data_IF_719364943019
#
_entry.id   IF_719364943019
#
_cell.length_a   1.000
_cell.length_b   1.000
_cell.length_c   1.000
_cell.angle_alpha   90.00
_cell.angle_beta   90.00
_cell.angle_gamma   90.00
#
_symmetry.space_group_name_H-M   'P 1'
#
loop_
_entity.id
_entity.type
_entity.pdbx_description
1 polymer ?
#
# COMPACT_ATOMS: atom_id res chain seq x y z
N UNK A 1 -3.07 -21.49 9.39
CA UNK A 1 -2.76 -19.98 9.76
C UNK A 1 -3.54 -19.30 9.07
N UNK A 2 -4.12 -18.74 8.61
CA UNK A 2 -4.41 -17.75 7.59
C UNK A 2 -3.71 -16.52 7.37
N UNK A 3 -4.24 -16.25 5.68
CA UNK A 3 -3.40 -14.70 5.67
C UNK A 3 -3.46 -13.35 6.16
N UNK A 4 -4.86 -13.47 6.94
CA UNK A 4 -5.34 -12.42 7.68
C UNK A 4 -5.22 -12.51 9.25
N UNK A 5 -4.67 -13.50 9.57
CA UNK A 5 -3.59 -13.37 10.58
C UNK A 5 -2.64 -12.83 10.75
N UNK A 6 -2.25 -12.50 9.95
CA UNK A 6 -0.44 -11.44 9.81
C UNK A 6 -1.49 -10.00 9.97
N UNK A 7 -2.23 -9.50 8.98
CA UNK A 7 -2.57 -8.48 9.35
C UNK A 7 -1.96 -7.25 9.87
N UNK A 8 -2.82 -7.62 11.26
CA UNK A 8 -2.60 -6.66 12.52
C UNK A 8 -0.91 -6.66 12.90
N UNK A 9 0.12 -7.73 12.64
CA UNK A 9 0.95 -7.96 12.97
C UNK A 9 1.85 -6.84 12.32
N UNK A 10 1.76 -7.23 10.86
CA UNK A 10 2.86 -6.18 10.00
C UNK A 10 2.15 -4.92 9.88
N UNK A 11 0.72 -4.61 10.34
CA UNK A 11 0.37 -2.88 10.48
C UNK A 11 1.12 -2.54 11.76
N UNK A 12 1.28 -2.91 12.95
CA UNK A 12 1.61 -2.68 14.21
C UNK A 12 3.32 -2.03 13.98
N UNK A 13 4.03 -3.27 13.19
CA UNK A 13 5.19 -2.69 12.94
C UNK A 13 5.33 -1.75 11.72
N UNK A 14 4.52 -1.70 10.58
CA UNK A 14 4.58 -0.54 9.60
C UNK A 14 4.62 0.54 10.35
N UNK A 15 3.21 0.89 10.83
CA UNK A 15 3.18 1.87 11.71
C UNK A 15 4.63 2.54 13.10
N UNK A 16 4.86 1.69 13.25
CA UNK A 16 6.50 2.03 14.19
C UNK A 16 7.09 2.34 12.99
N UNK A 17 7.69 1.67 11.85
CA UNK A 17 8.73 2.28 11.10
C UNK A 17 8.24 3.84 10.33
N UNK A 18 6.72 3.76 10.19
CA UNK A 18 6.40 4.58 9.68
C UNK A 18 6.98 6.08 10.42
N UNK A 19 6.64 5.98 11.80
CA UNK A 19 7.23 6.96 12.84
C UNK A 19 8.21 7.43 13.10
N UNK A 20 9.12 6.32 12.94
CA UNK A 20 10.52 6.86 12.91
C UNK A 20 11.14 7.64 11.46
N UNK A 21 10.36 7.73 10.32
CA UNK A 21 10.69 8.29 9.23
C UNK A 21 9.83 9.18 9.07
N UNK A 22 9.14 9.64 9.34
CA UNK A 22 8.00 10.77 9.18
C UNK A 22 7.95 11.61 10.34
N UNK A 23 7.37 12.69 9.86
CA UNK A 23 7.55 14.11 11.31
C UNK A 23 6.85 13.82 12.34
N UNK A 24 6.73 14.03 13.60
CA UNK A 24 6.26 13.64 14.81
C UNK A 24 4.61 13.81 14.93
N UNK A 25 4.27 15.01 14.16
CA UNK A 25 2.76 15.69 13.90
C UNK A 25 1.62 14.67 13.24
N UNK A 26 2.39 13.71 12.74
CA UNK A 26 1.67 12.41 11.75
C UNK A 26 0.78 11.86 12.84
N UNK A 27 -0.79 11.00 12.98
CA UNK A 27 -1.34 10.28 12.96
C UNK A 27 -1.80 9.44 12.09
N UNK A 28 -1.31 8.32 12.44
CA UNK A 28 -1.38 6.94 11.69
C UNK A 28 -2.36 6.22 12.22
N UNK A 29 -3.57 5.61 11.65
CA UNK A 29 -4.43 4.59 11.44
C UNK A 29 -4.50 3.93 10.26
N UNK A 30 -4.84 2.70 10.81
CA UNK A 30 -5.49 1.43 9.77
C UNK A 30 -6.38 0.76 10.13
N UNK A 31 -6.87 0.12 9.09
CA UNK A 31 -8.30 -1.20 8.98
C UNK A 31 -7.45 -2.31 7.95
N UNK A 32 -8.77 -3.40 8.42
CA UNK A 32 -7.78 -4.41 7.97
C UNK A 32 -8.90 -5.53 7.33
N UNK A 33 -8.82 -6.21 6.14
CA UNK A 33 -9.63 -7.43 5.94
C UNK A 33 -11.18 -6.93 6.29
N UNK A 34 -11.71 -5.69 5.26
CA UNK A 34 -12.89 -5.31 5.30
C UNK A 34 -13.29 -4.72 3.79
N UNK A 35 -14.56 -4.73 3.70
CA UNK A 35 -14.81 -3.31 2.30
C UNK A 35 -14.19 -2.11 2.51
N UNK A 36 -13.95 -1.32 1.46
CA UNK A 36 -13.14 -0.59 1.55
C UNK A 36 -13.80 0.91 2.21
N UNK A 37 -15.71 0.90 2.00
CA UNK A 37 -16.63 1.44 2.64
C UNK A 37 -16.23 1.88 4.12
N UNK A 38 -16.43 0.54 4.71
CA UNK A 38 -16.15 0.00 6.09
C UNK A 38 -14.80 0.63 6.57
N UNK A 39 -13.98 0.33 5.96
CA UNK A 39 -12.15 0.72 5.95
C UNK A 39 -12.30 2.17 6.10
N UNK A 40 -12.81 2.96 5.54
CA UNK A 40 -12.36 4.39 5.03
C UNK A 40 -13.53 4.87 6.57
N UNK A 41 -14.65 4.37 6.59
CA UNK A 41 -15.24 5.27 8.03
C UNK A 41 -14.48 4.33 9.65
N UNK A 42 -13.46 3.49 9.43
CA UNK A 42 -13.00 2.92 10.87
C UNK A 42 -11.82 3.89 10.98
N UNK A 43 -10.96 4.49 9.79
CA UNK A 43 -9.63 5.20 9.80
C UNK A 43 -10.08 6.59 9.93
N UNK A 44 -11.60 7.13 9.80
CA UNK A 44 -11.75 8.50 9.95
C UNK A 44 -12.30 8.42 11.25
N UNK A 45 -12.60 7.69 11.59
CA UNK A 45 -13.33 7.51 13.10
C UNK A 45 -12.10 7.52 14.21
N UNK A 46 -10.82 6.94 13.69
CA UNK A 46 -9.71 6.86 14.18
C UNK A 46 -8.95 7.89 14.33
N UNK A 47 -8.96 8.77 13.05
CA UNK A 47 -8.48 9.99 13.16
C UNK A 47 -8.82 11.03 13.54
N UNK A 48 -10.35 11.23 13.83
CA UNK A 48 -11.09 11.86 14.14
C UNK A 48 -11.18 13.04 12.65
N UNK A 49 -11.68 12.39 11.20
CA UNK A 49 -11.35 13.01 9.86
C UNK A 49 -12.49 12.62 9.07
N UNK A 50 -12.49 13.70 7.95
CA UNK A 50 -13.23 13.27 6.94
C UNK A 50 -12.26 12.87 5.98
N UNK A 51 -12.76 11.74 5.53
CA UNK A 51 -12.49 11.06 4.15
C UNK A 51 -12.78 11.67 3.12
N UNK A 52 -12.65 12.35 1.79
CA UNK A 52 -13.70 12.48 0.81
C UNK A 52 -13.59 11.62 -0.33
N UNK A 53 -14.42 11.15 -0.56
CA UNK A 53 -14.70 10.32 -1.92
C UNK A 53 -14.82 11.15 -3.01
N UNK A 54 -14.13 11.52 -4.09
CA UNK A 54 -14.85 12.14 -5.49
C UNK A 54 -15.79 11.33 -6.19
N UNK A 55 -16.31 10.43 -5.93
CA UNK A 55 -17.76 10.18 -6.29
C UNK A 55 -18.48 9.69 -4.81
N UNK A 56 -19.71 10.41 -5.51
CA UNK A 56 -20.80 9.62 -4.04
C UNK A 56 -20.61 8.37 -3.41
N UNK A 57 -20.04 7.43 -4.40
CA UNK A 57 -20.40 5.98 -3.90
C UNK A 57 -18.55 5.59 -3.67
N UNK A 58 -18.48 5.31 -2.17
CA UNK A 58 -17.19 3.91 -2.06
C UNK A 58 -17.49 2.91 -2.51
N UNK A 59 -16.93 2.40 -3.84
CA UNK A 59 -17.06 0.86 -4.00
C UNK A 59 -16.70 -0.02 -2.85
N UNK A 60 -17.76 -0.72 -2.95
CA UNK A 60 -17.91 -2.26 -2.07
C UNK A 60 -16.43 -3.10 -2.04
N UNK A 61 -15.58 -2.91 -2.23
CA UNK A 61 -14.28 -3.54 -2.95
C UNK A 61 -13.57 -4.56 -1.28
N UNK A 62 -13.84 -5.57 -1.49
CA UNK A 62 -12.86 -5.96 -0.13
C UNK A 62 -11.52 -6.17 -0.45
N UNK A 63 -11.12 -5.65 0.64
CA UNK A 63 -9.31 -4.96 0.75
C UNK A 63 -8.57 -5.81 1.71
N UNK A 64 -7.16 -5.93 1.77
CA UNK A 64 -7.19 -6.65 2.54
C UNK A 64 -6.40 -5.51 3.71
N UNK A 65 -5.46 -4.30 3.26
CA UNK A 65 -5.40 -3.58 4.92
C UNK A 65 -5.14 -2.09 3.93
N UNK A 66 -5.98 -1.24 4.81
CA UNK A 66 -5.89 0.18 4.36
C UNK A 66 -5.25 0.86 5.47
N UNK A 67 -4.11 1.77 5.37
CA UNK A 67 -3.68 3.13 5.87
C UNK A 67 -3.68 4.57 5.78
N UNK A 68 -4.28 5.30 6.42
CA UNK A 68 -4.49 6.38 6.67
C UNK A 68 -3.82 7.37 7.55
N UNK A 69 -3.16 8.51 6.54
CA UNK A 69 -1.68 9.41 7.73
C UNK A 69 -2.38 10.69 7.43
N UNK A 70 -2.22 11.37 8.87
CA UNK A 70 -3.16 12.53 8.87
C UNK A 70 -2.25 13.47 9.10
N UNK A 71 -2.05 14.40 8.75
CA UNK A 71 -1.72 16.07 9.27
C UNK A 71 -2.74 17.04 8.96
N UNK A 72 -2.95 17.76 9.92
CA UNK A 72 -4.11 18.53 10.12
C UNK A 72 -5.18 18.67 9.27
N UNK A 73 -5.82 18.86 7.96
CA UNK A 73 -7.38 18.53 7.76
C UNK A 73 -6.95 17.74 6.67
N UNK A 74 -5.30 17.29 5.95
CA UNK A 74 -5.01 16.32 5.46
C UNK A 74 -5.18 14.99 5.38
N UNK A 75 -5.58 13.72 4.55
CA UNK A 75 -5.31 12.47 5.20
C UNK A 75 -4.60 11.77 3.41
N UNK A 76 -3.20 11.30 3.81
CA UNK A 76 -2.76 10.62 2.83
C UNK A 76 -3.31 8.78 2.68
N UNK A 77 -3.87 8.51 1.75
CA UNK A 77 -4.51 6.96 1.79
C UNK A 77 -2.80 6.18 1.28
N UNK A 78 -2.86 4.79 1.69
CA UNK A 78 -2.16 3.99 1.50
C UNK A 78 -2.99 2.46 1.45
N UNK A 79 -3.01 1.78 -0.05
CA UNK A 79 -3.41 0.52 -0.03
C UNK A 79 -2.82 -0.62 -0.53
N UNK A 80 -2.50 -1.35 0.93
CA UNK A 80 -1.53 -3.06 0.80
C UNK A 80 -2.89 -3.92 0.40
N UNK A 81 -2.51 -4.33 -0.57
CA UNK A 81 -2.78 -6.03 -1.07
C UNK A 81 -1.54 -7.09 -0.55
N UNK A 82 -2.15 -8.06 0.24
CA UNK A 82 -1.35 -8.77 1.00
C UNK A 82 -1.63 -10.19 0.12
N UNK A 83 -0.09 -10.79 0.28
CA UNK A 83 -0.87 -12.44 -0.16
C UNK A 83 0.24 -13.45 0.64
N UNK A 84 0.16 -13.82 1.18
CA UNK A 84 0.22 -15.48 1.99
C UNK A 84 1.36 -16.69 0.87
N UNK A 85 2.09 -16.22 0.39
CA UNK A 85 2.74 -17.14 -0.43
C UNK A 85 4.23 -17.12 -0.60
N UNK A 86 4.87 -18.27 -1.47
CA UNK A 86 5.90 -18.47 -1.34
C UNK A 86 6.84 -17.36 -2.31
N UNK A 87 5.92 -17.02 -3.16
CA UNK A 87 6.65 -15.70 -4.65
C UNK A 87 5.16 -14.69 -5.07
N UNK A 88 5.45 -13.70 -5.27
CA UNK A 88 4.18 -13.15 -5.72
C UNK A 88 4.42 -13.57 -7.46
N UNK A 89 2.97 -12.90 -8.05
CA UNK A 89 3.22 -13.06 -9.24
C UNK A 89 2.64 -11.83 -9.97
N UNK A 90 3.14 -11.51 -11.71
CA UNK A 90 2.33 -10.63 -12.00
C UNK A 90 0.78 -10.22 -12.15
N UNK A 91 -0.10 -11.59 -11.59
CA UNK A 91 -0.96 -11.11 -11.63
C UNK A 91 -1.61 -10.35 -10.23
N UNK A 92 -0.95 -10.74 -9.16
CA UNK A 92 -0.80 -10.11 -7.93
C UNK A 92 -0.91 -8.59 -8.03
N UNK A 93 -0.05 -8.14 -8.80
CA UNK A 93 0.29 -7.17 -8.69
C UNK A 93 -0.41 -6.34 -9.70
N UNK A 94 -1.24 -6.99 -10.74
CA UNK A 94 -2.42 -6.43 -11.80
C UNK A 94 -3.76 -6.16 -10.57
N UNK A 95 -4.00 -7.22 -9.55
CA UNK A 95 -4.76 -6.76 -8.54
C UNK A 95 -4.67 -5.57 -7.65
N UNK A 96 -3.88 -5.32 -7.45
CA UNK A 96 -3.01 -3.85 -6.86
C UNK A 96 -3.81 -2.98 -7.50
N UNK A 97 -2.95 -3.14 -8.94
CA UNK A 97 -3.04 -1.99 -10.07
C UNK A 97 -4.87 -1.38 -10.23
N UNK A 98 -5.70 -2.62 -10.33
CA UNK A 98 -7.01 -3.04 -10.36
C UNK A 98 -7.80 -2.21 -9.18
N UNK A 99 -6.97 -2.17 -8.14
CA UNK A 99 -7.89 -1.87 -6.89
C UNK A 99 -7.82 -0.45 -7.29
N UNK A 100 -6.61 0.06 -6.85
CA UNK A 100 -6.27 1.97 -7.64
C UNK A 100 -6.56 2.32 -8.16
N UNK A 101 -7.08 1.77 -9.45
CA UNK A 101 -7.62 2.68 -10.38
C UNK A 101 -9.49 2.69 -10.00
N UNK A 102 -10.26 1.67 -9.24
CA UNK A 102 -11.55 1.46 -8.55
C UNK A 102 -11.63 2.54 -8.04
N UNK A 103 -10.56 2.63 -6.95
CA UNK A 103 -10.71 3.09 -5.73
C UNK A 103 -9.49 4.81 -5.84
N UNK A 104 -10.03 5.51 -6.71
CA UNK A 104 -9.50 6.69 -7.34
C UNK A 104 -8.91 7.52 -5.95
N UNK A 105 -9.13 8.07 -5.35
CA UNK A 105 -8.63 8.56 -3.75
C UNK A 105 -7.12 8.14 -3.16
N UNK A 106 -6.86 6.72 -3.78
CA UNK A 106 -5.74 5.80 -3.18
C UNK A 106 -4.51 6.21 -4.15
N UNK A 107 -3.76 6.52 -4.33
CA UNK A 107 -2.88 6.74 -5.09
C UNK A 107 -1.75 6.12 -4.63
N UNK A 108 -1.33 5.41 -3.72
CA UNK A 108 -0.42 5.18 -3.26
C UNK A 108 -0.96 3.23 -2.91
N UNK A 109 -0.02 2.95 -3.58
CA UNK A 109 -0.87 0.91 -3.24
C UNK A 109 0.84 0.29 -3.16
N UNK A 110 0.71 -0.76 -2.19
CA UNK A 110 2.01 -1.80 -1.68
C UNK A 110 1.35 -3.02 -1.85
N UNK A 111 1.61 -4.03 -3.16
CA UNK A 111 2.02 -5.35 -2.81
C UNK A 111 3.25 -5.64 -1.90
N UNK A 112 2.10 -6.21 -1.19
CA UNK A 112 2.62 -7.21 0.03
C UNK A 112 2.88 -8.70 0.22
N UNK A 113 3.99 -9.33 0.03
CA UNK A 113 4.23 -10.43 0.49
C UNK A 113 4.63 -10.96 1.65
N UNK A 114 3.57 -11.44 2.31
CA UNK A 114 3.58 -12.80 3.56
C UNK A 114 4.19 -13.65 3.31
N UNK A 115 5.58 -13.30 3.92
CA UNK A 115 6.19 -14.73 3.55
C UNK A 115 6.06 -15.97 3.96
N UNK A 116 5.56 -17.09 3.20
CA UNK A 116 4.82 -18.55 3.87
C UNK A 116 6.42 -19.46 3.67
N UNK A 117 7.16 -19.80 4.77
CA UNK A 117 8.71 -20.74 4.93
C UNK A 117 9.72 -19.74 4.50
N UNK A 118 10.59 -20.39 3.42
CA UNK A 118 12.00 -20.36 3.33
C UNK A 118 11.36 -19.95 1.96
N UNK A 119 11.60 -19.05 1.03
CA UNK A 119 11.91 -19.22 0.07
C UNK A 119 12.92 -17.92 -0.57
N UNK A 120 13.70 -18.13 -1.23
CA UNK A 120 15.01 -17.81 -1.57
C UNK A 120 14.15 -16.47 -2.82
N UNK A 121 13.43 -16.79 -3.44
CA UNK A 121 13.09 -15.62 -4.51
C UNK A 121 11.72 -15.35 -4.12
N UNK A 122 11.32 -14.05 -3.96
CA UNK A 122 10.46 -13.62 -3.71
C UNK A 122 9.23 -12.94 -5.08
N UNK A 123 9.87 -13.34 -5.72
CA UNK A 123 8.83 -12.56 -7.48
C UNK A 123 8.83 -14.41 -7.84
N UNK A 124 7.99 -14.36 -9.08
CA UNK A 124 7.79 -15.36 -9.71
C UNK A 124 8.93 -15.17 -11.13
N UNK A 125 9.92 -15.89 -11.76
CA UNK A 125 10.61 -15.62 -12.51
C UNK A 125 9.83 -14.95 -13.55
N UNK A 126 8.90 -14.53 -14.25
CA UNK A 126 8.30 -13.71 -15.47
C UNK A 126 7.90 -12.66 -14.47
N UNK A 127 7.82 -12.17 -13.19
CA UNK A 127 7.60 -10.95 -12.55
C UNK A 127 8.89 -10.41 -12.50
N UNK A 128 9.54 -11.10 -12.08
CA UNK A 128 11.43 -10.64 -12.01
C UNK A 128 11.36 -10.43 -13.21
N UNK A 129 11.59 -10.43 -14.36
CA UNK A 129 11.92 -10.78 -15.71
C UNK A 129 11.27 -9.51 -15.96
N UNK A 130 10.54 -9.45 -16.30
CA UNK A 130 9.17 -7.77 -16.38
C UNK A 130 10.06 -6.90 -15.60
N UNK A 131 9.87 -6.95 -14.55
CA UNK A 131 10.26 -5.90 -13.64
C UNK A 131 12.23 -5.39 -14.22
N UNK A 132 13.21 -6.40 -14.46
CA UNK A 132 14.28 -5.82 -14.93
C UNK A 132 14.13 -5.38 -15.75
N UNK A 133 13.64 -5.80 -16.83
CA UNK A 133 13.71 -5.12 -18.32
C UNK A 133 12.73 -3.58 -18.14
N UNK A 134 12.67 -3.29 -16.66
CA UNK A 134 11.53 -1.85 -15.79
C UNK A 134 10.53 -1.72 -17.47
N UNK A 135 9.47 -2.55 -17.52
CA UNK A 135 8.67 -2.82 -18.67
C UNK A 135 8.06 -2.73 -17.71
N UNK A 136 7.10 -2.55 -16.70
CA UNK A 136 6.21 -2.74 -15.25
C UNK A 136 6.17 -1.14 -15.11
N UNK A 137 5.48 -0.26 -15.41
CA UNK A 137 5.35 1.13 -14.97
C UNK A 137 4.86 0.84 -13.33
N UNK A 138 5.84 1.09 -12.48
CA UNK A 138 5.22 1.25 -11.34
C UNK A 138 4.63 2.77 -10.60
N UNK A 139 4.71 3.73 -11.22
CA UNK A 139 4.41 4.84 -11.13
C UNK A 139 3.56 5.06 -12.65
N UNK A 140 2.52 6.06 -12.14
CA UNK A 140 1.46 6.26 -13.82
C UNK A 140 0.97 7.20 -13.64
N UNK A 141 0.40 8.45 -14.40
CA UNK A 141 -0.82 9.56 -14.34
C UNK A 141 -1.86 9.13 -15.13
N UNK A 142 -2.83 9.34 -13.99
CA UNK A 142 -4.29 9.10 -14.25
C UNK A 142 -5.36 10.25 -14.41
N UNK A 143 -6.14 10.83 -15.70
CA UNK A 143 -6.61 11.88 -15.53
C UNK A 143 -8.14 11.39 -15.42
N UNK A 144 -8.86 12.08 -14.23
CA UNK A 144 -9.96 11.93 -13.65
C UNK A 144 -11.16 12.66 -13.41
N UNK A 145 -12.10 13.31 -14.12
CA UNK A 145 -12.68 14.49 -13.88
C UNK A 145 -11.91 15.47 -14.00
N UNK A 146 -11.05 15.70 -14.94
CA UNK A 146 -9.96 17.41 -15.17
C UNK A 146 -8.65 17.15 -14.03
N UNK A 147 -8.83 16.33 -13.01
CA UNK A 147 -7.68 16.42 -11.72
C UNK A 147 -6.71 14.96 -12.88
N UNK A 148 -5.09 15.38 -12.15
CA UNK A 148 -4.33 14.12 -12.69
C UNK A 148 -3.70 13.72 -11.07
N UNK A 149 -3.92 12.43 -11.67
CA UNK A 149 -3.62 11.99 -9.97
C UNK A 149 -2.28 11.17 -10.55
N UNK A 150 -1.11 11.28 -9.67
CA UNK A 150 0.02 10.65 -9.21
C UNK A 150 -0.16 9.08 -9.04
N UNK A 151 -0.10 8.35 -9.68
CA UNK A 151 -0.52 6.80 -8.68
C UNK A 151 1.04 6.07 -8.68
N UNK A 152 1.17 5.57 -7.62
CA UNK A 152 2.61 5.15 -6.88
C UNK A 152 2.75 4.02 -6.49
N UNK A 153 3.42 2.83 -7.00
CA UNK A 153 3.10 1.54 -5.95
C UNK A 153 4.81 0.71 -5.66
N UNK A 154 4.53 0.36 -5.09
CA UNK A 154 5.79 -0.42 -4.35
C UNK A 154 5.52 -1.92 -4.29
N UNK A 155 7.07 -2.83 -3.74
CA UNK A 155 6.65 -4.13 -2.88
C UNK A 155 7.30 -4.11 -1.95
N UNK A 156 6.80 -4.83 -1.13
CA UNK A 156 6.99 -4.85 0.46
C UNK A 156 7.26 -6.59 0.62
N UNK A 157 7.49 -6.94 1.36
CA UNK A 157 7.98 -8.85 2.45
C UNK A 157 7.95 -8.37 3.70
N UNK A 158 7.02 -9.11 4.01
CA UNK A 158 6.96 -9.37 5.69
C UNK A 158 6.88 -10.77 6.32
N UNK A 159 8.09 -11.23 7.20
CA UNK A 159 8.30 -12.66 7.59
C UNK A 159 7.90 -12.46 8.78
N UNK A 160 6.82 -12.59 9.24
CA UNK A 160 6.22 -12.69 10.69
C UNK A 160 7.10 -12.96 11.36
N UNK A 161 7.28 -12.52 12.96
CA UNK A 161 8.58 -12.62 13.79
C UNK A 161 9.94 -12.23 13.68
N UNK A 162 10.02 -11.71 12.01
CA UNK A 162 11.70 -11.16 12.13
C UNK A 162 11.38 -9.14 11.25
N UNK A 163 10.45 -9.31 10.28
CA UNK A 163 10.63 -7.52 10.20
C UNK A 163 9.76 -7.50 8.70
N UNK A 164 9.78 -6.15 8.39
CA UNK A 164 9.62 -5.60 7.36
C UNK A 164 10.85 -5.54 6.09
N UNK A 165 11.07 -5.90 4.70
CA UNK A 165 11.69 -5.41 3.71
C UNK A 165 10.77 -5.22 2.34
N UNK A 166 11.85 -4.29 1.82
CA UNK A 166 11.81 -3.87 0.48
C UNK A 166 12.45 -5.05 -1.05
N UNK A 167 11.73 -5.15 -2.04
CA UNK A 167 12.22 -5.05 -3.01
C UNK A 167 13.10 -4.85 -3.23
N UNK A 168 14.45 -5.30 -3.87
CA UNK A 168 15.68 -4.77 -4.24
C UNK A 168 15.24 -3.65 -4.75
N UNK A 169 15.38 -1.84 -4.99
CA UNK A 169 15.63 -0.88 -5.32
C UNK A 169 16.13 -1.09 -6.65
N UNK A 170 16.98 -1.62 -6.94
CA UNK A 170 17.55 -1.85 -8.20
C UNK A 170 16.53 -2.57 -9.58
N UNK A 171 15.67 -2.94 -8.91
CA UNK A 171 14.39 -3.74 -9.87
C UNK A 171 13.60 -3.30 -10.01
N UNK A 172 12.75 -2.01 -9.07
CA UNK A 172 11.69 -1.76 -8.84
C UNK A 172 11.91 -0.35 -9.50
N UNK A 173 11.32 0.46 -10.23
CA UNK A 173 10.53 2.07 -10.74
C UNK A 173 9.38 2.47 -9.85
N UNK A 174 9.62 2.01 -8.61
CA UNK A 174 8.45 2.47 -7.82
C UNK A 174 9.06 2.76 -6.11
N UNK A 175 7.94 2.84 -5.43
CA UNK A 175 8.32 2.71 -3.75
C UNK A 175 9.36 1.70 -3.64
N UNK A 176 10.64 1.87 -3.31
CA UNK A 176 11.83 1.16 -3.12
C UNK A 176 12.48 0.91 -1.81
N UNK A 177 11.62 2.10 -0.83
CA UNK A 177 12.23 2.42 0.78
C UNK A 177 11.00 3.15 1.30
N UNK A 178 11.98 3.41 2.64
CA UNK A 178 11.01 3.97 3.37
C UNK A 178 10.81 5.66 3.55
N UNK A 179 12.45 5.57 3.50
CA UNK A 179 12.27 7.06 2.67
C UNK A 179 11.84 7.51 1.71
N UNK A 180 11.45 6.73 0.53
CA UNK A 180 10.74 7.45 -0.59
C UNK A 180 9.42 7.15 -0.48
N UNK A 181 8.76 6.44 0.00
CA UNK A 181 7.32 6.13 1.09
C UNK A 181 7.04 7.63 1.95
N UNK A 182 7.91 7.78 2.81
CA UNK A 182 8.07 9.38 3.64
C UNK A 182 7.89 10.09 2.95
N UNK A 183 8.85 10.44 2.07
CA UNK A 183 8.87 11.55 1.03
C UNK A 183 7.19 12.21 0.21
N UNK A 184 6.75 10.62 -0.32
CA UNK A 184 5.30 10.68 -0.69
C UNK A 184 4.40 11.22 0.49
N UNK A 185 4.55 10.15 1.10
CA UNK A 185 3.71 10.58 2.38
C UNK A 185 2.99 12.16 2.71
N UNK A 186 4.99 13.07 3.09
CA UNK A 186 5.02 14.49 3.14
C UNK A 186 4.60 15.00 2.08
N UNK A 187 5.25 15.26 0.66
CA UNK A 187 4.37 15.93 -0.22
C UNK A 187 2.87 16.14 -0.51
N UNK A 188 2.20 14.39 -0.34
CA UNK A 188 0.61 15.00 0.20
C UNK A 188 0.00 15.30 0.57
N UNK A 189 0.70 15.81 2.13
CA UNK A 189 -0.12 16.73 3.31
C UNK A 189 1.05 17.93 3.35
N UNK A 190 1.51 18.39 2.47
CA UNK A 190 1.85 19.31 2.50
C UNK A 190 0.99 20.34 1.21
#
# INVERSE_FOLDING_TARGET
MKETDFYVEFSEKLKKYLRSYVNQDLEIAYSVNKSLDLMINEVSDKLSATIEFENEYIPKLKLDILFAIKRADKVHLILFEAKYLKQLSLKDYSQLCGYLQVAKNISTGILLLIVNGFSPNKLSNDFNEILQLKKLPMNWTQTVSNNEYLFQTGIMTFQPGNGIDWIDSKMINGISDYEELSYIIEKSLT
#
